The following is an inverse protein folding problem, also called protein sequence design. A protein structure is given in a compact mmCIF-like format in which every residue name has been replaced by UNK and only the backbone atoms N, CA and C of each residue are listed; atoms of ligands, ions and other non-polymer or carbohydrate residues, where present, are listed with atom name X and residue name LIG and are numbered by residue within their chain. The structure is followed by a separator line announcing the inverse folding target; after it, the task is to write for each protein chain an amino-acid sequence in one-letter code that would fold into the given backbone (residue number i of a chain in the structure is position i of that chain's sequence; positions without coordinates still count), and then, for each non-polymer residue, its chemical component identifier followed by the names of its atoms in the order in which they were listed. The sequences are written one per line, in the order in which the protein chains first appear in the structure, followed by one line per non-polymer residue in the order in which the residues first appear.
data_IF_230729204120
#
_entry.id   IF_230729204120
#
_cell.length_a   1.000
_cell.length_b   1.000
_cell.length_c   1.000
_cell.angle_alpha   90.00
_cell.angle_beta   90.00
_cell.angle_gamma   90.00
#
_symmetry.space_group_name_H-M   'P 1'
#
loop_
_entity.id
_entity.type
_entity.pdbx_description
1 polymer ?
#
# COMPACT_ATOMS: atom_id res chain seq x y z
N UNK A 1 47.53 87.15 22.34
CA UNK A 1 46.65 87.57 21.59
C UNK A 1 46.86 86.18 20.50
N UNK A 2 45.43 85.50 20.83
CA UNK A 2 45.10 84.40 19.62
C UNK A 2 45.63 83.70 18.54
N UNK A 3 46.10 82.33 19.20
CA UNK A 3 44.89 80.91 18.47
C UNK A 3 45.72 80.21 17.94
N UNK A 4 46.02 78.87 17.63
CA UNK A 4 46.07 78.40 16.89
C UNK A 4 45.46 76.54 17.39
N UNK A 5 44.74 76.24 16.98
CA UNK A 5 44.31 74.79 17.59
C UNK A 5 44.87 73.48 17.47
N UNK A 6 44.65 71.83 17.72
CA UNK A 6 45.50 71.03 18.34
C UNK A 6 45.26 70.74 17.03
N UNK A 7 46.40 69.81 15.66
CA UNK A 7 46.33 69.26 14.94
C UNK A 7 46.12 68.12 15.09
N UNK A 8 44.51 67.46 15.04
CA UNK A 8 44.46 66.16 14.87
C UNK A 8 45.02 65.30 13.71
N UNK A 9 45.78 64.92 13.33
CA UNK A 9 46.03 63.71 12.04
C UNK A 9 47.56 63.06 12.43
N UNK A 10 47.09 61.51 12.75
CA UNK A 10 47.88 60.31 11.83
C UNK A 10 47.26 58.85 12.50
N UNK A 11 46.00 58.56 13.24
CA UNK A 11 46.13 57.24 13.71
C UNK A 11 45.45 56.80 12.17
N UNK A 12 46.79 56.03 11.66
CA UNK A 12 46.55 54.82 10.61
C UNK A 12 45.38 54.09 10.87
N UNK A 13 44.48 54.16 9.61
CA UNK A 13 43.50 53.00 9.54
C UNK A 13 43.87 51.67 9.48
N UNK A 14 42.65 51.47 10.99
CA UNK A 14 42.79 49.83 11.23
C UNK A 14 42.39 49.18 10.31
N UNK A 15 42.71 48.61 9.47
CA UNK A 15 41.68 47.41 8.58
C UNK A 15 40.58 46.85 9.23
N UNK A 16 39.57 47.69 8.31
CA UNK A 16 38.68 46.84 8.78
C UNK A 16 37.56 45.28 8.28
N UNK A 17 38.09 44.43 8.37
CA UNK A 17 37.77 43.32 7.88
C UNK A 17 36.58 42.88 8.57
N UNK A 18 35.90 42.80 7.32
CA UNK A 18 34.62 43.14 7.42
C UNK A 18 34.01 41.32 7.79
N UNK A 19 33.12 40.56 8.39
CA UNK A 19 32.85 39.36 8.44
C UNK A 19 31.91 38.96 6.72
N UNK A 20 32.29 37.65 6.31
CA UNK A 20 32.17 37.27 5.59
C UNK A 20 30.38 37.32 5.21
N UNK A 21 29.83 37.90 4.05
CA UNK A 21 28.13 38.34 3.55
C UNK A 21 27.72 36.38 4.17
N UNK A 22 26.50 36.36 4.58
CA UNK A 22 25.61 35.23 4.58
C UNK A 22 25.67 34.38 3.00
N UNK A 23 25.43 35.11 2.25
CA UNK A 23 25.61 34.57 0.60
C UNK A 23 26.98 33.85 0.67
N UNK A 24 28.18 35.01 0.60
CA UNK A 24 29.24 33.64 0.53
C UNK A 24 29.64 32.56 1.26
N UNK A 25 29.08 32.29 2.58
CA UNK A 25 28.72 30.91 3.18
C UNK A 25 28.22 30.18 2.35
N UNK A 26 27.05 30.59 2.13
CA UNK A 26 26.15 29.75 1.53
C UNK A 26 26.60 29.38 0.11
N UNK A 27 26.92 30.30 -0.72
CA UNK A 27 27.60 29.82 -2.07
C UNK A 27 28.80 28.94 -2.01
N UNK A 28 29.34 28.97 -0.94
CA UNK A 28 30.59 27.52 -0.45
C UNK A 28 30.45 26.37 -1.15
N UNK A 29 31.38 26.13 -2.23
CA UNK A 29 31.10 24.51 -2.76
C UNK A 29 30.71 23.69 -1.56
N UNK A 30 31.33 23.99 -0.39
CA UNK A 30 30.98 22.35 0.40
C UNK A 30 29.94 22.33 1.06
N UNK A 31 28.74 23.79 1.24
CA UNK A 31 27.57 23.93 1.40
C UNK A 31 26.56 23.81 0.31
N UNK A 32 26.72 23.90 -0.57
CA UNK A 32 26.40 22.93 -1.67
C UNK A 32 26.46 21.61 -1.93
N UNK A 33 27.98 21.14 -1.48
CA UNK A 33 27.66 20.10 -1.72
C UNK A 33 26.82 18.95 -0.29
N UNK A 34 26.63 19.18 0.55
CA UNK A 34 25.69 19.23 1.92
C UNK A 34 24.54 19.23 1.18
N UNK A 35 23.94 20.28 0.40
CA UNK A 35 22.59 19.83 -0.02
C UNK A 35 22.29 18.92 -0.74
N UNK A 36 23.08 18.91 -2.24
CA UNK A 36 23.26 17.82 -2.77
C UNK A 36 23.02 16.72 -2.18
N UNK A 37 23.72 16.18 -1.13
CA UNK A 37 24.09 15.41 -0.22
C UNK A 37 22.65 14.70 0.53
N UNK A 38 21.83 15.69 0.98
CA UNK A 38 20.53 15.37 1.33
C UNK A 38 19.92 15.48 0.39
N UNK A 39 19.84 16.20 -0.64
CA UNK A 39 18.78 15.95 -1.70
C UNK A 39 19.14 14.51 -1.92
N UNK A 40 19.95 13.78 -2.13
CA UNK A 40 20.31 12.18 -2.57
C UNK A 40 19.80 11.45 -1.38
N UNK A 41 20.27 11.81 -0.32
CA UNK A 41 19.51 10.71 0.87
C UNK A 41 17.81 10.83 0.91
N UNK A 42 17.51 12.11 0.37
CA UNK A 42 15.92 12.09 0.76
C UNK A 42 15.42 11.83 -0.75
N UNK A 43 16.48 11.45 -1.78
CA UNK A 43 15.69 10.86 -3.28
C UNK A 43 15.74 9.45 -2.70
N UNK A 44 16.55 8.83 -2.03
CA UNK A 44 16.93 7.20 -1.61
C UNK A 44 15.59 7.19 -0.87
N UNK A 45 15.60 7.60 0.62
CA UNK A 45 14.23 7.19 1.00
C UNK A 45 12.65 7.65 0.28
N UNK A 46 12.72 8.51 -0.20
CA UNK A 46 11.11 8.38 -1.22
C UNK A 46 10.93 7.38 -1.96
N UNK A 47 12.54 6.83 -2.40
CA UNK A 47 12.51 5.79 -3.59
C UNK A 47 11.83 4.72 -2.80
N UNK A 48 12.96 4.07 -1.79
CA UNK A 48 12.56 2.95 -1.20
C UNK A 48 11.18 3.07 -0.09
N UNK A 49 10.42 4.00 0.12
CA UNK A 49 9.20 3.96 0.98
C UNK A 49 8.27 4.13 -0.29
N UNK A 50 8.59 4.46 -1.12
CA UNK A 50 7.70 4.19 -2.62
C UNK A 50 7.91 3.01 -2.96
N UNK A 51 8.08 1.99 -3.25
CA UNK A 51 8.53 0.54 -2.91
C UNK A 51 7.55 -0.14 -1.40
N UNK A 52 8.34 0.46 -0.18
CA UNK A 52 7.25 -0.29 0.56
C UNK A 52 5.95 0.02 0.47
N UNK A 53 5.84 1.24 -0.22
CA UNK A 53 4.04 1.67 -0.10
C UNK A 53 3.20 1.04 -1.11
N UNK A 54 4.26 0.62 -2.31
CA UNK A 54 3.89 0.04 -3.45
C UNK A 54 3.32 -1.43 -3.14
N UNK A 55 4.16 -1.97 -2.47
CA UNK A 55 4.30 -3.56 -1.67
C UNK A 55 3.05 -3.48 -0.71
N UNK A 56 2.89 -2.22 0.08
CA UNK A 56 1.28 -2.72 0.82
C UNK A 56 0.50 -2.48 0.25
N UNK A 57 0.29 -1.89 -1.52
CA UNK A 57 -0.50 -1.52 -1.47
C UNK A 57 -0.94 -2.83 -2.93
N UNK A 58 0.09 -3.52 -2.98
CA UNK A 58 0.10 -4.59 -3.80
C UNK A 58 -0.63 -5.81 -2.98
N UNK A 59 -1.42 -5.15 -1.88
CA UNK A 59 -2.48 -6.31 -1.44
C UNK A 59 -3.60 -6.29 -2.83
N UNK A 60 -3.26 -6.88 -3.99
CA UNK A 60 -4.19 -6.20 -5.17
C UNK A 60 -5.42 -7.22 -4.90
N UNK A 61 -6.64 -5.69 -4.43
CA UNK A 61 -7.86 -6.79 -4.51
C UNK A 61 -8.09 -7.13 -5.76
N UNK A 62 -8.74 -8.49 -6.23
CA UNK A 62 -9.15 -9.19 -7.79
C UNK A 62 -10.03 -7.67 -8.01
N UNK A 63 -9.53 -7.61 -9.49
CA UNK A 63 -10.31 -6.41 -10.38
C UNK A 63 -11.59 -6.33 -9.68
N UNK A 64 -12.59 -5.34 -9.50
CA UNK A 64 -13.99 -5.59 -9.18
C UNK A 64 -14.45 -6.03 -10.50
N UNK A 65 -14.69 -7.04 -10.17
CA UNK A 65 -15.71 -8.20 -10.52
C UNK A 65 -15.09 -9.35 -11.23
N UNK A 66 -13.45 -9.72 -10.66
CA UNK A 66 -13.24 -10.55 -11.22
C UNK A 66 -13.29 -12.06 -10.57
N UNK A 67 -14.32 -12.11 -9.32
CA UNK A 67 -14.82 -12.90 -8.19
C UNK A 67 -16.43 -12.77 -8.64
N UNK A 68 -16.46 -11.95 -9.72
CA UNK A 68 -18.28 -11.96 -10.32
C UNK A 68 -18.30 -12.86 -11.81
N UNK A 69 -16.88 -13.43 -12.40
CA UNK A 69 -16.88 -14.36 -13.45
C UNK A 69 -17.20 -15.29 -12.88
N UNK A 70 -18.10 -16.33 -12.94
CA UNK A 70 -18.23 -17.77 -12.63
C UNK A 70 -17.20 -18.99 -12.97
N UNK A 71 -16.56 -19.60 -11.96
CA UNK A 71 -15.56 -20.55 -12.63
C UNK A 71 -15.94 -22.22 -12.39
N UNK A 72 -15.78 -23.17 -12.89
CA UNK A 72 -16.03 -24.64 -12.31
C UNK A 72 -15.57 -24.61 -10.78
N UNK A 73 -15.93 -25.11 -10.19
CA UNK A 73 -15.84 -25.42 -8.12
C UNK A 73 -13.80 -26.19 -8.54
N UNK A 74 -13.95 -27.20 -9.40
CA UNK A 74 -12.39 -27.64 -9.64
C UNK A 74 -11.33 -26.69 -10.30
N UNK A 75 -11.52 -25.49 -10.35
CA UNK A 75 -10.68 -24.49 -10.91
C UNK A 75 -10.61 -23.53 -9.92
N UNK A 76 -11.49 -23.86 -8.89
CA UNK A 76 -11.02 -23.06 -7.39
C UNK A 76 -10.86 -23.35 -6.55
N UNK A 77 -10.55 -24.67 -5.99
CA UNK A 77 -10.21 -25.44 -4.93
C UNK A 77 -10.00 -26.96 -5.17
N UNK A 78 -9.40 -27.89 -4.78
CA UNK A 78 -9.36 -29.13 -4.68
C UNK A 78 -10.15 -29.90 -3.06
N UNK A 79 -10.75 -31.05 -3.22
CA UNK A 79 -11.38 -31.21 -2.08
C UNK A 79 -10.35 -31.66 -0.61
N UNK A 80 -10.43 -31.16 0.03
CA UNK A 80 -9.75 -31.15 1.33
C UNK A 80 -8.47 -30.58 1.02
N UNK A 81 -8.33 -29.22 0.41
CA UNK A 81 -7.43 -28.35 0.53
C UNK A 81 -8.12 -27.02 0.75
N UNK A 82 -6.83 -26.08 1.38
CA UNK A 82 -7.33 -24.87 2.36
C UNK A 82 -7.62 -23.82 1.33
N UNK A 83 -8.79 -22.73 1.55
CA UNK A 83 -9.24 -22.27 0.60
C UNK A 83 -8.36 -21.00 0.51
N UNK A 84 -7.77 -20.41 -0.44
CA UNK A 84 -6.89 -19.07 -0.86
C UNK A 84 -7.46 -17.98 -0.01
N UNK A 85 -7.04 -16.48 0.56
CA UNK A 85 -7.60 -15.53 0.66
C UNK A 85 -8.03 -15.24 -0.43
N UNK A 86 -8.03 -15.10 -1.75
CA UNK A 86 -7.55 -14.23 -2.80
C UNK A 86 -9.28 -15.06 -3.61
N UNK A 87 -9.17 -16.39 -3.28
CA UNK A 87 -10.45 -16.84 -3.71
C UNK A 87 -12.07 -16.81 -2.96
N UNK A 88 -11.66 -16.26 -1.85
CA UNK A 88 -13.12 -15.93 -0.60
C UNK A 88 -14.08 -15.13 -1.89
N UNK A 89 -14.91 -15.73 -1.70
CA UNK A 89 -15.84 -15.02 -2.06
C UNK A 89 -16.34 -15.20 -3.86
N UNK A 90 -15.47 -16.25 -4.55
CA UNK A 90 -15.53 -16.46 -5.82
C UNK A 90 -16.73 -16.97 -6.41
N UNK A 91 -17.53 -16.68 -7.35
CA UNK A 91 -18.61 -17.54 -7.72
C UNK A 91 -18.12 -18.59 -8.62
N UNK A 92 -19.13 -19.95 -8.01
CA UNK A 92 -18.23 -21.04 -8.49
C UNK A 92 -20.06 -21.88 -9.50
N UNK A 93 -19.54 -22.26 -10.45
CA UNK A 93 -20.58 -23.29 -11.06
C UNK A 93 -20.19 -25.08 -10.54
N UNK A 94 -21.04 -25.52 -10.10
CA UNK A 94 -21.03 -26.91 -9.73
C UNK A 94 -22.21 -27.38 -10.34
N UNK A 95 -22.46 -28.57 -10.94
CA UNK A 95 -23.58 -29.81 -10.92
C UNK A 95 -23.09 -30.63 -10.06
N UNK A 96 -24.65 -31.52 -9.60
CA UNK A 96 -24.55 -32.74 -8.53
C UNK A 96 -26.32 -32.70 -8.09
N UNK A 97 -26.02 -33.57 -7.35
CA UNK A 97 -27.70 -34.54 -6.49
C UNK A 97 -27.70 -33.62 -5.37
N UNK A 98 -28.85 -33.08 -4.82
CA UNK A 98 -28.48 -33.14 -3.09
C UNK A 98 -29.25 -34.39 -2.45
N UNK A 99 -29.04 -34.39 -1.04
CA UNK A 99 -29.03 -35.50 -0.33
C UNK A 99 -30.35 -35.68 0.13
N UNK A 100 -31.22 -36.49 -0.35
CA UNK A 100 -32.50 -36.48 0.35
C UNK A 100 -32.25 -36.84 2.08
N UNK A 101 -33.40 -35.82 2.92
CA UNK A 101 -33.03 -35.80 4.29
C UNK A 101 -31.87 -35.23 4.76
N UNK A 102 -30.84 -34.96 4.17
CA UNK A 102 -29.58 -33.96 4.65
C UNK A 102 -30.10 -32.28 4.51
N UNK A 103 -31.23 -32.06 5.21
CA UNK A 103 -31.40 -30.67 4.92
C UNK A 103 -31.60 -30.01 6.03
N UNK A 104 -30.91 -28.55 6.52
CA UNK A 104 -30.50 -27.94 7.57
C UNK A 104 -31.73 -26.42 7.78
N UNK A 105 -32.07 -26.44 8.67
CA UNK A 105 -32.96 -25.30 8.52
C UNK A 105 -32.21 -24.37 9.55
N UNK A 106 -31.50 -22.93 9.27
CA UNK A 106 -31.18 -21.97 10.07
C UNK A 106 -31.90 -20.76 10.46
N UNK A 107 -32.15 -21.01 11.64
CA UNK A 107 -32.69 -19.82 12.06
C UNK A 107 -32.30 -18.48 11.86
N UNK A 108 -32.93 -17.20 12.85
CA UNK A 108 -32.12 -16.27 12.80
C UNK A 108 -31.48 -15.50 11.63
N UNK A 109 -31.91 -15.62 10.88
CA UNK A 109 -31.35 -15.19 9.04
C UNK A 109 -31.90 -13.92 9.04
N UNK A 110 -31.45 -12.37 8.64
CA UNK A 110 -32.41 -11.57 8.27
C UNK A 110 -31.38 -11.35 6.68
N UNK A 111 -32.68 -11.22 5.98
CA UNK A 111 -32.91 -10.30 4.37
C UNK A 111 -33.48 -9.41 4.67
N UNK A 112 -32.52 -7.64 4.50
CA UNK A 112 -33.29 -6.98 4.39
C UNK A 112 -33.92 -6.67 5.51
N UNK A 113 -33.39 -6.49 6.83
CA UNK A 113 -34.04 -6.98 8.01
C UNK A 113 -35.07 -7.18 8.53
N UNK A 114 -35.86 -8.50 7.65
CA UNK A 114 -36.90 -9.12 7.97
C UNK A 114 -36.24 -10.61 8.45
N UNK A 115 -36.38 -10.95 9.57
CA UNK A 115 -36.05 -12.29 10.32
C UNK A 115 -36.76 -13.46 9.50
N UNK A 116 -35.83 -13.80 8.76
CA UNK A 116 -36.29 -15.63 8.72
C UNK A 116 -35.49 -16.74 8.86
N UNK A 117 -35.98 -18.05 7.34
CA UNK A 117 -35.25 -19.33 7.91
C UNK A 117 -34.01 -19.17 6.23
N UNK A 118 -33.19 -19.86 6.33
CA UNK A 118 -32.50 -20.56 5.29
C UNK A 118 -32.62 -21.95 5.30
N UNK A 119 -32.29 -22.66 4.01
CA UNK A 119 -32.86 -23.62 4.27
C UNK A 119 -31.17 -24.03 3.80
N UNK A 120 -30.20 -25.13 4.06
CA UNK A 120 -28.91 -25.53 3.44
C UNK A 120 -29.14 -27.37 3.42
N UNK A 121 -28.16 -27.92 2.70
CA UNK A 121 -28.45 -29.19 2.47
C UNK A 121 -26.89 -29.71 1.76
N UNK A 122 -26.76 -30.80 1.95
CA UNK A 122 -25.59 -31.58 1.16
C UNK A 122 -25.73 -31.76 -0.06
N UNK A 123 -24.81 -31.01 -0.98
CA UNK A 123 -25.25 -31.27 -2.61
C UNK A 123 -23.83 -32.23 -3.01
N UNK A 124 -24.30 -33.87 -3.41
CA UNK A 124 -23.37 -34.59 -3.87
C UNK A 124 -22.90 -34.05 -5.14
N UNK A 125 -21.69 -33.78 -5.81
CA UNK A 125 -20.81 -33.24 -6.51
C UNK A 125 -20.31 -34.37 -7.59
N UNK A 126 -20.95 -34.02 -8.93
CA UNK A 126 -20.71 -35.01 -9.81
C UNK A 126 -19.54 -34.98 -9.77
N UNK A 127 -18.40 -36.05 -10.56
CA UNK A 127 -17.28 -36.59 -10.91
C UNK A 127 -16.82 -35.50 -12.03
N UNK A 128 -17.40 -35.40 -12.68
CA UNK A 128 -17.16 -34.51 -14.16
C UNK A 128 -16.89 -33.12 -13.48
N UNK A 129 -17.88 -32.67 -12.91
CA UNK A 129 -17.40 -31.40 -11.87
C UNK A 129 -16.54 -31.62 -11.39
N UNK A 130 -16.37 -31.71 -10.01
CA UNK A 130 -15.27 -32.17 -9.00
C UNK A 130 -13.44 -31.92 -9.65
N UNK A 131 -13.78 -32.29 -11.26
CA UNK A 131 -12.05 -32.24 -11.70
C UNK A 131 -11.26 -33.74 -11.31
N UNK A 132 -12.33 -34.50 -10.85
CA UNK A 132 -11.44 -36.46 -11.10
C UNK A 132 -11.69 -36.11 -12.51
N UNK A 133 -10.83 -36.51 -12.97
CA UNK A 133 -10.58 -37.77 -14.05
C UNK A 133 -11.29 -38.72 -14.15
N UNK A 134 -12.13 -39.37 -14.62
CA UNK A 134 -13.22 -40.45 -15.04
C UNK A 134 -11.85 -41.65 -15.16
N UNK A 135 -11.82 -42.71 -14.59
CA UNK A 135 -11.45 -44.15 -14.38
C UNK A 135 -11.61 -44.83 -16.01
#
# INVERSE_FOLDING_TARGET
MTLASPDASAAAPIPEVFPPTLREVMLRPWWIGMLLFALLVAAVFAWLGQWQLGRAIDTNPPPPGATEQVQPIAAVTAPGEYLPEPLVGQRVEVAGTFVAGDFLVVSSRFNDGQEGYWVTGQLRVDPASAGGDAP
#
